data_IF_413684766976
#
_entry.id   IF_413684766976
#
_cell.length_a   1.000
_cell.length_b   1.000
_cell.length_c   1.000
_cell.angle_alpha   90.00
_cell.angle_beta   90.00
_cell.angle_gamma   90.00
#
_symmetry.space_group_name_H-M   'P 1'
#
loop_
_entity.id
_entity.type
_entity.pdbx_description
1 polymer ?
#
# COMPACT_ATOMS: atom_id res chain seq x y z
N UNK A 1 8.97 -1.57 -3.58
CA UNK A 1 7.90 -2.19 -3.84
C UNK A 1 7.66 -3.12 -4.69
N UNK A 2 7.39 -4.51 -3.93
CA UNK A 2 7.35 -5.67 -4.84
C UNK A 2 5.60 -6.44 -4.90
N UNK A 3 4.56 -6.06 -5.43
CA UNK A 3 3.29 -6.58 -5.71
C UNK A 3 3.19 -8.31 -5.79
N UNK A 4 3.92 -9.01 -6.19
CA UNK A 4 4.18 -10.19 -6.54
C UNK A 4 4.51 -10.82 -4.86
N UNK A 5 4.43 -10.80 -3.73
CA UNK A 5 4.54 -10.91 -2.62
C UNK A 5 3.01 -11.27 -2.14
N UNK A 6 1.94 -10.56 -2.87
CA UNK A 6 0.62 -10.90 -2.55
C UNK A 6 0.33 -12.21 -2.42
N UNK A 7 0.52 -12.52 -3.89
CA UNK A 7 0.44 -13.96 -4.37
C UNK A 7 1.35 -15.07 -3.70
N UNK A 8 2.33 -14.72 -3.11
CA UNK A 8 3.33 -15.97 -2.20
C UNK A 8 2.37 -15.89 -1.14
N UNK A 9 2.55 -15.09 -0.34
CA UNK A 9 1.62 -15.20 0.71
C UNK A 9 0.02 -16.01 1.02
N UNK A 10 -0.55 -15.47 -0.08
CA UNK A 10 -1.35 -16.19 -0.19
C UNK A 10 -1.86 -17.21 -0.95
N UNK A 11 -0.93 -17.86 -1.20
CA UNK A 11 -0.11 -19.48 -1.35
C UNK A 11 0.13 -20.18 -0.30
N UNK A 12 1.40 -19.55 0.45
CA UNK A 12 1.75 -20.17 1.64
C UNK A 12 0.37 -20.47 2.47
N UNK A 13 -0.05 -19.30 2.72
CA UNK A 13 -0.90 -19.28 4.18
C UNK A 13 -0.43 -19.64 5.46
N UNK A 14 0.23 -18.71 5.84
CA UNK A 14 1.08 -19.03 7.39
C UNK A 14 0.46 -18.88 8.07
N UNK A 15 0.23 -19.73 9.29
CA UNK A 15 -0.89 -19.56 10.40
C UNK A 15 -0.74 -18.37 11.41
N UNK A 16 0.52 -17.61 11.42
CA UNK A 16 0.99 -16.75 11.94
C UNK A 16 1.50 -15.42 11.56
N UNK A 17 1.00 -14.38 10.60
CA UNK A 17 1.50 -13.62 9.91
C UNK A 17 0.23 -12.21 9.71
N UNK A 18 0.66 -11.23 9.70
CA UNK A 18 0.40 -9.97 9.62
C UNK A 18 0.59 -9.31 8.52
N UNK A 19 0.57 -8.76 7.54
CA UNK A 19 0.70 -7.44 6.41
C UNK A 19 0.54 -6.27 6.80
N UNK A 20 1.31 -5.64 7.59
CA UNK A 20 1.39 -4.04 7.82
C UNK A 20 1.38 -3.35 6.47
N UNK A 21 0.69 -2.39 5.58
CA UNK A 21 1.19 -1.78 4.97
C UNK A 21 0.12 -0.58 4.80
N UNK A 22 1.60 0.61 4.82
CA UNK A 22 1.25 2.17 4.96
C UNK A 22 1.56 2.63 3.50
N UNK A 23 0.40 3.88 3.34
CA UNK A 23 -0.12 3.85 2.20
C UNK A 23 0.33 5.41 2.69
N UNK A 24 1.19 6.74 2.58
CA UNK A 24 1.06 7.87 2.43
C UNK A 24 1.18 8.18 1.02
N UNK A 25 0.71 7.75 -0.18
CA UNK A 25 0.45 8.33 -1.11
C UNK A 25 1.99 8.64 -2.21
N UNK A 26 2.94 8.39 -1.54
CA UNK A 26 4.30 9.21 -1.85
C UNK A 26 6.02 7.88 -1.54
N UNK A 27 6.63 8.18 -2.70
CA UNK A 27 8.01 7.78 -2.32
C UNK A 27 9.00 8.46 -0.99
N UNK A 28 8.46 8.42 -0.29
CA UNK A 28 9.20 9.48 1.27
C UNK A 28 10.37 9.54 1.10
N UNK A 29 10.88 8.01 1.41
CA UNK A 29 11.96 7.91 0.83
C UNK A 29 13.24 8.48 0.10
N UNK A 30 12.40 8.96 -1.30
CA UNK A 30 13.63 8.98 -2.60
C UNK A 30 13.19 10.44 -2.81
N UNK A 31 12.46 11.52 -2.20
CA UNK A 31 12.15 12.78 -2.88
C UNK A 31 10.88 13.21 -2.79
N UNK A 32 10.10 12.27 -1.99
CA UNK A 32 8.51 12.65 -1.87
C UNK A 32 7.79 12.50 -3.14
N UNK A 33 7.99 11.92 -4.22
CA UNK A 33 7.62 11.65 -5.94
C UNK A 33 6.13 11.10 -5.46
N UNK A 34 5.13 11.32 -5.70
CA UNK A 34 3.85 10.31 -5.77
C UNK A 34 4.00 8.89 -6.34
N UNK A 35 3.33 8.17 -5.24
CA UNK A 35 3.77 6.85 -6.25
C UNK A 35 2.53 6.91 -7.22
N UNK A 36 2.84 5.98 -8.54
CA UNK A 36 1.86 5.79 -9.56
C UNK A 36 0.26 5.86 -8.87
N UNK A 37 -0.71 6.55 -9.91
CA UNK A 37 -1.92 6.21 -9.43
C UNK A 37 -2.40 6.17 -7.61
N UNK A 38 -1.49 7.38 -7.19
CA UNK A 38 -1.19 7.34 -5.95
C UNK A 38 -2.67 7.68 -4.80
N UNK A 39 -3.80 8.73 -5.85
CA UNK A 39 -4.97 8.68 -4.95
C UNK A 39 -6.18 7.12 -4.87
N UNK A 40 -5.87 6.64 -6.18
CA UNK A 40 -6.67 5.00 -6.78
C UNK A 40 -6.17 4.09 -6.45
N UNK A 41 -5.20 3.59 -5.85
CA UNK A 41 -5.09 2.34 -5.66
C UNK A 41 -5.67 1.96 -4.56
N UNK A 42 -6.49 0.56 -4.62
CA UNK A 42 -7.46 -0.45 -3.87
C UNK A 42 -6.38 -1.60 -3.28
N UNK A 43 -5.30 -1.30 -2.15
CA UNK A 43 -4.34 -2.27 -1.67
C UNK A 43 -5.45 -3.18 -1.02
N UNK A 44 -6.33 -3.17 -0.03
CA UNK A 44 -6.67 -3.90 0.32
C UNK A 44 -7.60 -4.55 -0.61
N UNK A 45 -8.42 -4.22 -1.49
CA UNK A 45 -8.76 -5.54 -2.61
C UNK A 45 -8.00 -6.19 -3.30
N UNK A 46 -6.92 -5.53 -3.48
CA UNK A 46 -6.01 -6.47 -4.00
C UNK A 46 -5.51 -7.62 -3.13
N UNK A 47 -5.40 -7.28 -1.86
CA UNK A 47 -5.05 -8.33 -0.84
C UNK A 47 -6.17 -9.58 -0.88
N UNK A 48 -7.12 -9.02 -0.90
CA UNK A 48 -8.42 -9.99 -1.20
C UNK A 48 -8.63 -10.58 -2.18
N UNK A 49 -8.20 -9.93 -3.38
CA UNK A 49 -8.43 -10.86 -4.48
C UNK A 49 -7.07 -12.04 -4.56
N UNK A 50 -6.34 -11.79 -4.29
CA UNK A 50 -5.31 -12.21 -4.14
C UNK A 50 -4.78 -13.48 -3.29
N UNK A 51 -5.79 -13.85 -2.43
CA UNK A 51 -6.40 -14.80 -1.71
C UNK A 51 -6.17 -14.76 0.09
N UNK A 52 -6.32 -13.41 0.31
CA UNK A 52 -5.85 -12.98 2.00
C UNK A 52 -7.21 -13.18 2.16
N UNK A 53 -7.60 -14.29 3.87
CA UNK A 53 -8.16 -14.48 4.71
C UNK A 53 -9.11 -13.56 4.97
N UNK A 54 -8.21 -12.46 5.76
CA UNK A 54 -9.31 -11.29 6.19
C UNK A 54 -8.02 -9.69 6.09
N UNK A 55 -8.85 -8.49 5.73
CA UNK A 55 -8.12 -7.72 5.53
C UNK A 55 -9.04 -6.44 6.10
N UNK A 56 -8.09 -5.49 6.55
CA UNK A 56 -8.67 -4.26 6.71
C UNK A 56 -7.56 -3.26 6.65
N UNK A 57 -8.95 -1.97 6.03
CA UNK A 57 -8.24 -0.75 5.36
C UNK A 57 -8.76 0.32 6.86
N UNK A 58 -7.58 1.18 6.87
CA UNK A 58 -8.27 2.38 7.78
C UNK A 58 -7.81 3.57 7.00
N UNK A 59 -8.40 4.74 6.37
CA UNK A 59 -8.22 5.56 5.99
C UNK A 59 -8.47 6.54 7.04
N UNK A 60 -6.86 7.70 7.44
CA UNK A 60 -6.93 8.57 8.19
C UNK A 60 -8.11 9.97 7.56
N UNK A 61 -8.69 10.65 8.36
CA UNK A 61 -9.86 11.31 8.47
C UNK A 61 -8.96 12.48 7.41
N UNK A 62 -7.93 12.92 7.96
CA UNK A 62 -7.35 14.30 7.06
C UNK A 62 -5.77 13.20 6.24
N UNK A 63 -5.80 13.64 5.23
CA UNK A 63 -5.01 13.79 4.08
C UNK A 63 -3.43 14.80 4.58
N UNK A 64 -2.22 14.28 4.62
CA UNK A 64 -1.41 14.73 4.70
C UNK A 64 -0.69 15.67 3.67
N UNK A 65 -1.35 16.47 3.46
CA UNK A 65 -0.94 17.68 2.20
C UNK A 65 1.23 17.33 1.59
N UNK A 66 1.13 16.32 0.46
CA UNK A 66 2.28 16.23 -0.44
C UNK A 66 2.59 17.93 -0.55
N UNK A 67 3.62 18.17 0.31
CA UNK A 67 4.21 19.00 -0.54
C UNK A 67 5.31 18.77 -1.69
N UNK A 68 4.83 19.25 -2.68
CA UNK A 68 5.46 19.20 -3.66
C UNK A 68 6.63 20.16 -4.01
N UNK A 69 7.43 19.22 -3.85
CA UNK A 69 8.97 19.77 -3.63
C UNK A 69 9.08 20.29 -4.96
N UNK A 70 8.36 21.10 -5.98
CA UNK A 70 9.19 21.99 -6.88
C UNK A 70 10.68 21.76 -6.95
N UNK A 71 10.98 20.48 -8.05
CA UNK A 71 12.98 20.23 -8.39
C UNK A 71 12.70 20.56 -9.57
N UNK A 72 13.04 22.12 -10.21
CA UNK A 72 13.61 22.18 -11.26
C UNK A 72 12.88 20.77 -12.51
#
# INVERSE_FOLDING_TARGET
MNMGVLGTVAGMKPSNFVHFLMDNECYATTGGQPVPNATDINYAGMAKEAGYKKNLFVRQSRRVPQTTSNKL
#
